data_IF_451225766989
#
_entry.id   IF_451225766989
#
_cell.length_a   1.000
_cell.length_b   1.000
_cell.length_c   1.000
_cell.angle_alpha   90.00
_cell.angle_beta   90.00
_cell.angle_gamma   90.00
#
_symmetry.space_group_name_H-M   'P 1'
#
loop_
_entity.id
_entity.type
_entity.pdbx_description
1 polymer ?
#
# COMPACT_ATOMS: atom_id res chain seq x y z
N UNK A 1 -3.55 10.62 14.95
CA UNK A 1 -3.01 9.67 13.15
C UNK A 1 -4.17 9.07 13.25
N UNK A 2 -4.86 8.92 11.82
CA UNK A 2 -5.85 7.94 10.96
C UNK A 2 -5.47 7.36 9.80
N UNK A 3 -5.45 5.98 9.27
CA UNK A 3 -5.20 4.96 8.69
C UNK A 3 -6.85 4.83 7.61
N UNK A 4 -6.64 5.43 6.13
CA UNK A 4 -8.10 4.79 5.81
C UNK A 4 -7.22 3.65 4.42
N UNK A 5 -7.94 3.09 4.07
CA UNK A 5 -7.87 1.94 3.27
C UNK A 5 -8.52 2.35 2.33
N UNK A 6 -7.68 2.78 1.15
CA UNK A 6 -8.59 3.09 -0.20
C UNK A 6 -8.57 1.54 -0.89
N UNK A 7 -7.80 0.85 -0.89
CA UNK A 7 -7.87 -0.27 -1.72
C UNK A 7 -7.14 -1.52 -1.19
N UNK A 8 -8.07 -2.25 -0.94
CA UNK A 8 -7.82 -3.69 -0.21
C UNK A 8 -7.78 -5.10 -0.88
N UNK A 9 -7.88 -4.85 -2.34
CA UNK A 9 -7.62 -5.81 -3.34
C UNK A 9 -6.51 -6.36 -3.57
N UNK A 10 -6.07 -7.23 -4.54
CA UNK A 10 -4.81 -7.89 -5.11
C UNK A 10 -4.87 -7.48 -6.54
N UNK A 11 -4.43 -7.89 -7.46
CA UNK A 11 -3.90 -7.72 -8.57
C UNK A 11 -5.26 -8.09 -9.53
N UNK A 12 -6.37 -9.35 -8.95
CA UNK A 12 -7.59 -9.41 -9.35
C UNK A 12 -8.88 -8.41 -9.14
N UNK A 13 -8.84 -7.85 -10.35
CA UNK A 13 -10.02 -6.66 -10.51
C UNK A 13 -11.35 -7.69 -9.53
N UNK A 14 -11.61 -6.17 -8.52
CA UNK A 14 -12.93 -6.80 -7.73
C UNK A 14 -13.84 -5.12 -7.17
N UNK A 15 -15.14 -5.43 -7.55
CA UNK A 15 -15.80 -3.87 -7.64
C UNK A 15 -16.22 -3.16 -6.19
N UNK A 16 -15.62 -4.01 -5.27
CA UNK A 16 -15.88 -3.78 -3.76
C UNK A 16 -14.23 -3.68 -3.07
N UNK A 17 -13.39 -4.03 -3.82
CA UNK A 17 -11.98 -3.82 -3.03
C UNK A 17 -10.65 -3.64 -4.74
N UNK A 18 -10.80 -2.64 -4.51
CA UNK A 18 -10.01 -1.66 -5.34
C UNK A 18 -8.61 -1.93 -4.71
N UNK A 19 -7.71 -1.81 -5.99
CA UNK A 19 -5.59 -1.96 -5.66
C UNK A 19 -5.12 -1.54 -4.60
N UNK A 20 -4.13 -2.39 -3.95
CA UNK A 20 -3.26 -1.94 -2.78
C UNK A 20 -3.27 -0.52 -2.93
N UNK A 21 -3.68 0.27 -1.72
CA UNK A 21 -3.43 2.04 -1.29
C UNK A 21 -4.04 2.33 -0.29
N UNK A 22 -3.36 2.93 0.94
CA UNK A 22 -3.42 3.67 1.87
C UNK A 22 -3.13 4.71 2.09
N UNK A 23 -4.16 6.22 2.49
CA UNK A 23 -4.07 7.18 3.31
C UNK A 23 -3.74 7.15 4.81
N UNK A 24 -2.64 7.76 4.87
CA UNK A 24 -2.41 8.01 6.13
C UNK A 24 -2.46 9.21 6.73
N UNK A 25 -3.08 10.53 7.57
CA UNK A 25 -3.12 11.63 7.63
C UNK A 25 -2.97 12.11 9.26
N UNK A 26 -2.21 13.26 9.65
CA UNK A 26 -2.15 13.84 10.83
C UNK A 26 -2.89 15.25 10.38
N UNK A 27 -2.77 16.09 11.27
CA UNK A 27 -3.40 17.42 11.76
C UNK A 27 -2.45 18.03 9.97
N UNK A 28 -0.62 17.63 9.97
CA UNK A 28 -0.44 18.25 9.02
C UNK A 28 -0.15 17.80 7.82
N UNK A 29 0.20 16.97 7.65
CA UNK A 29 0.84 15.50 6.94
C UNK A 29 -0.70 14.69 6.35
N UNK A 30 -0.55 14.27 4.71
CA UNK A 30 -1.36 13.15 3.74
C UNK A 30 -0.21 12.50 3.33
N UNK A 31 0.10 11.42 3.87
CA UNK A 31 0.91 10.60 3.19
C UNK A 31 0.19 9.07 2.58
N UNK A 32 0.34 8.91 0.89
CA UNK A 32 -0.17 8.05 0.10
C UNK A 32 0.80 6.78 0.27
N UNK A 33 0.27 5.31 0.74
CA UNK A 33 1.51 4.08 0.52
C UNK A 33 0.70 3.38 -0.80
N UNK A 34 1.26 2.97 -1.58
CA UNK A 34 1.36 2.57 -2.96
C UNK A 34 -0.15 3.16 -4.11
N UNK A 35 -0.30 3.40 -5.07
CA UNK A 35 -1.42 3.91 -5.80
C UNK A 35 -1.71 2.48 -6.92
N UNK A 36 -2.34 1.64 -5.91
CA UNK A 36 -3.02 0.34 -7.25
C UNK A 36 -4.37 1.59 -7.58
N UNK A 37 -4.86 0.74 -8.44
CA UNK A 37 -6.13 0.51 -9.46
C UNK A 37 -7.31 1.28 -8.96
N UNK A 38 -7.54 2.60 -9.12
CA UNK A 38 -8.82 3.25 -8.61
C UNK A 38 -8.51 4.20 -7.29
N UNK A 39 -6.97 4.39 -6.70
CA UNK A 39 -6.67 5.61 -5.80
C UNK A 39 -7.32 6.89 -6.32
N UNK A 40 -7.12 7.29 -7.31
CA UNK A 40 -7.65 8.41 -7.12
C UNK A 40 -9.17 8.75 -7.23
N UNK A 41 -9.91 8.22 -7.63
CA UNK A 41 -11.53 7.65 -7.00
C UNK A 41 -12.01 7.98 -6.06
N UNK A 42 -10.97 6.84 -5.05
CA UNK A 42 -11.09 7.05 -3.32
C UNK A 42 -11.09 7.85 -3.18
N UNK A 43 -9.30 8.61 -3.59
CA UNK A 43 -9.38 9.80 -2.44
C UNK A 43 -10.55 11.32 -2.97
N UNK A 44 -11.02 11.04 -4.44
CA UNK A 44 -12.31 11.95 -4.55
C UNK A 44 -13.71 11.65 -3.76
N UNK A 45 -13.52 10.53 -3.79
CA UNK A 45 -14.80 9.90 -2.56
C UNK A 45 -14.25 10.21 -1.17
N UNK A 46 -13.49 10.37 -1.12
CA UNK A 46 -13.67 11.05 0.60
C UNK A 46 -13.37 12.65 0.13
N UNK A 47 -13.59 13.51 -0.79
CA UNK A 47 -13.21 14.60 -1.04
C UNK A 47 -11.54 15.13 -0.59
N UNK A 48 -10.39 14.13 -0.68
CA UNK A 48 -9.31 14.27 -0.58
C UNK A 48 -8.74 14.66 -1.94
N UNK A 49 -8.68 16.14 -2.14
CA UNK A 49 -7.61 16.43 -3.19
C UNK A 49 -6.25 15.44 -3.52
N UNK A 50 -6.03 15.42 -4.56
CA UNK A 50 -5.22 14.76 -5.25
C UNK A 50 -3.75 15.75 -5.04
N UNK A 51 -3.91 17.00 -5.37
CA UNK A 51 -3.01 18.30 -4.69
C UNK A 51 -2.28 18.35 -3.77
N UNK A 52 -3.57 17.52 -2.35
CA UNK A 52 -3.03 17.88 -0.65
C UNK A 52 -1.79 16.93 -0.62
N UNK A 53 -1.59 15.99 -1.50
CA UNK A 53 -1.00 14.89 -1.14
C UNK A 53 0.52 15.36 -1.01
N UNK A 54 1.33 14.98 0.69
CA UNK A 54 2.43 15.34 0.52
C UNK A 54 3.96 14.67 0.18
N UNK A 55 3.71 13.52 -0.01
CA UNK A 55 4.18 12.39 -0.59
C UNK A 55 3.49 10.91 -1.00
N UNK A 56 4.29 10.18 -2.24
CA UNK A 56 4.04 8.80 -2.43
C UNK A 56 5.26 7.68 -1.66
N UNK A 57 4.76 6.56 -0.97
CA UNK A 57 5.54 5.58 -0.66
C UNK A 57 4.70 4.24 -1.52
N UNK A 58 5.96 3.55 -2.03
CA UNK A 58 5.93 2.17 -2.65
C UNK A 58 6.48 1.20 -1.90
N UNK A 59 5.78 0.59 -1.69
CA UNK A 59 6.22 -0.79 -1.29
C UNK A 59 7.03 -1.37 -1.78
N UNK A 60 6.49 -1.91 -3.30
CA UNK A 60 7.20 -2.43 -4.42
C UNK A 60 6.47 -2.08 -5.38
N UNK A 61 7.12 -2.91 -6.75
CA UNK A 61 6.71 -2.44 -8.10
C UNK A 61 5.59 -3.82 -8.21
N UNK A 62 5.36 -4.34 -8.07
CA UNK A 62 3.75 -5.09 -8.69
C UNK A 62 3.40 -4.15 -8.91
N UNK A 63 2.24 -4.68 -10.46
CA UNK A 63 1.48 -3.52 -11.20
C UNK A 63 0.60 -2.86 -10.36
N UNK A 64 -0.30 -4.11 -9.40
CA UNK A 64 -1.23 -3.48 -8.67
C UNK A 64 -1.27 -2.82 -7.70
N UNK A 65 0.11 -2.58 -7.07
CA UNK A 65 0.65 -1.53 -6.18
C UNK A 65 0.62 0.20 -7.10
N UNK A 66 1.02 -0.17 -8.37
CA UNK A 66 1.65 1.54 -8.98
C UNK A 66 0.73 1.50 -10.27
N UNK A 67 -0.20 0.98 -10.90
CA UNK A 67 -0.68 0.83 -11.78
C UNK A 67 -1.27 2.11 -12.00
N UNK A 68 -2.09 3.10 -11.30
CA UNK A 68 -2.53 4.38 -11.28
C UNK A 68 -1.95 5.37 -11.12
N UNK A 69 -0.85 5.07 -11.18
CA UNK A 69 0.65 6.59 -11.26
C UNK A 69 0.60 7.14 -11.74
N UNK A 70 0.48 7.41 -13.00
CA UNK A 70 0.03 8.66 -14.00
C UNK A 70 -1.25 9.24 -13.57
N UNK A 71 -2.47 8.25 -13.57
CA UNK A 71 -3.72 8.75 -13.23
C UNK A 71 -3.41 9.99 -11.90
N UNK A 72 -2.70 9.54 -10.63
CA UNK A 72 -2.19 10.13 -9.51
C UNK A 72 -1.55 11.38 -10.45
N UNK A 73 -0.66 11.46 -11.06
CA UNK A 73 0.28 12.57 -11.19
C UNK A 73 -0.80 13.60 -12.09
N UNK A 74 -1.34 13.12 -13.30
CA UNK A 74 -2.36 13.98 -13.99
C UNK A 74 -3.70 14.58 -12.84
N UNK A 75 -4.36 13.84 -11.89
CA UNK A 75 -5.40 14.30 -11.45
C UNK A 75 -4.75 15.15 -10.54
N UNK A 76 -3.86 15.36 -9.91
CA UNK A 76 -3.25 16.06 -9.16
C UNK A 76 -2.77 17.50 -9.75
N UNK A 77 -2.24 17.84 -10.81
CA UNK A 77 -2.00 18.47 -11.82
C UNK A 77 -3.81 19.26 -12.16
N UNK A 78 -4.95 18.27 -12.61
CA UNK A 78 -6.00 19.12 -12.60
C UNK A 78 -6.70 19.41 -11.12
N UNK A 79 -6.39 18.85 -10.01
CA UNK A 79 -6.41 19.59 -8.71
C UNK A 79 -5.75 20.52 -8.13
N UNK A 80 -5.37 21.57 -9.40
CA UNK A 80 -4.21 22.47 -9.11
C UNK A 80 -3.29 22.86 -8.19
N UNK A 81 -2.49 21.37 -7.98
CA UNK A 81 -0.90 21.29 -7.19
C UNK A 81 -0.16 22.34 -8.04
N UNK A 82 0.47 22.70 -7.11
CA UNK A 82 1.76 23.99 -7.03
C UNK A 82 3.10 23.39 -6.89
N UNK A 83 2.96 22.03 -5.90
CA UNK A 83 4.57 21.35 -5.64
C UNK A 83 4.90 20.29 -6.61
N UNK A 84 6.56 20.25 -6.61
CA UNK A 84 6.63 18.82 -6.62
C UNK A 84 6.58 17.73 -5.87
N UNK A 85 5.95 16.63 -7.01
CA UNK A 85 6.15 15.35 -6.07
C UNK A 85 7.27 14.77 -5.62
N UNK A 86 6.81 14.54 -3.99
CA UNK A 86 7.92 13.15 -3.31
C UNK A 86 7.71 12.09 -3.27
N UNK A 87 8.54 11.31 -4.06
CA UNK A 87 8.21 9.84 -4.27
C UNK A 87 9.34 9.10 -3.41
N UNK A 88 9.12 8.09 -2.99
CA UNK A 88 9.94 7.12 -1.60
C UNK A 88 9.70 5.64 -2.19
N UNK A 89 10.84 4.96 -2.54
CA UNK A 89 10.39 3.52 -3.13
C UNK A 89 11.19 3.11 -3.30
N UNK A 90 11.37 1.47 -3.73
CA UNK A 90 12.51 0.41 -3.78
C UNK A 90 13.49 0.61 -4.81
N UNK A 91 14.35 0.10 -5.16
CA UNK A 91 15.43 0.35 -6.13
C UNK A 91 14.60 -0.22 -7.38
N UNK A 92 14.58 0.69 -8.15
CA UNK A 92 13.89 0.29 -9.25
C UNK A 92 13.06 1.46 -9.77
N UNK A 93 12.05 2.13 -8.76
CA UNK A 93 11.38 3.64 -8.48
C UNK A 93 12.38 4.52 -10.07
N UNK A 94 12.90 5.10 -9.91
CA UNK A 94 13.36 6.36 -10.95
C UNK A 94 13.35 5.86 -12.21
N UNK A 95 13.69 4.75 -12.77
CA UNK A 95 13.81 3.44 -13.83
C UNK A 95 12.17 3.71 -14.41
N UNK A 96 11.25 3.16 -12.71
CA UNK A 96 9.92 3.30 -13.22
C UNK A 96 9.11 4.52 -13.81
N UNK A 97 9.71 5.60 -12.74
CA UNK A 97 8.79 6.93 -13.00
C UNK A 97 9.41 7.40 -14.15
N UNK A 98 10.05 7.38 -14.77
CA UNK A 98 11.02 7.93 -16.30
C UNK A 98 10.42 7.50 -17.08
N UNK A 99 10.25 5.87 -17.15
CA UNK A 99 8.95 5.11 -18.25
C UNK A 99 7.96 5.62 -18.38
N UNK A 100 7.14 5.31 -17.51
CA UNK A 100 5.63 5.82 -16.99
C UNK A 100 5.46 7.57 -17.74
N UNK A 101 5.93 8.32 -17.28
CA UNK A 101 6.16 9.94 -17.51
C UNK A 101 6.61 10.25 -18.71
N UNK A 102 7.55 9.35 -19.80
CA UNK A 102 8.12 8.60 -21.39
C UNK A 102 6.76 8.48 -22.06
N UNK A 103 5.90 7.67 -21.33
CA UNK A 103 4.93 6.95 -22.20
C UNK A 103 3.80 8.16 -22.68
N UNK A 104 3.98 9.09 -21.79
CA UNK A 104 2.71 9.96 -21.44
C UNK A 104 3.19 11.32 -22.13
N UNK A 105 4.24 11.52 -22.19
CA UNK A 105 5.24 12.67 -22.89
C UNK A 105 4.45 13.83 -23.81
N UNK A 106 4.01 12.88 -24.71
CA UNK A 106 3.27 13.86 -26.08
C UNK A 106 2.18 14.31 -25.63
N UNK A 107 1.34 13.18 -24.94
CA UNK A 107 0.03 13.81 -24.44
C UNK A 107 -0.16 15.09 -23.55
N UNK A 108 0.81 14.60 -22.52
CA UNK A 108 0.86 15.90 -21.62
C UNK A 108 1.43 17.10 -22.16
N UNK A 109 2.83 17.43 -22.58
CA UNK A 109 2.70 18.02 -23.38
C UNK A 109 1.92 19.19 -24.36
N UNK A 110 1.19 18.44 -25.00
CA UNK A 110 0.20 19.15 -25.76
C UNK A 110 -0.73 19.42 -24.71
N UNK A 111 -1.62 18.91 -23.59
CA UNK A 111 -2.11 19.46 -22.76
C UNK A 111 -1.67 20.84 -22.13
N UNK A 112 -0.33 20.79 -21.72
CA UNK A 112 0.26 22.17 -21.20
C UNK A 112 0.33 23.20 -22.28
N UNK A 113 0.39 22.85 -23.30
CA UNK A 113 0.61 23.45 -24.41
C UNK A 113 -1.04 24.83 -24.34
N UNK A 114 -2.19 23.52 -24.73
CA UNK A 114 -3.58 23.96 -24.59
C UNK A 114 -4.42 24.55 -23.68
N UNK A 115 -3.67 23.98 -22.34
CA UNK A 115 -4.27 24.38 -21.43
C UNK A 115 -4.14 25.57 -20.62
N UNK A 116 -2.54 26.15 -20.62
CA UNK A 116 -1.59 27.18 -20.23
C UNK A 116 -1.89 27.39 -19.03
N UNK A 117 -2.50 26.30 -18.06
CA UNK A 117 -2.49 26.02 -16.29
C UNK A 117 -1.06 26.77 -15.68
N UNK A 118 -1.26 28.14 -14.49
CA UNK A 118 -0.57 28.84 -14.21
C UNK A 118 0.55 28.18 -13.55
N UNK A 119 0.69 26.29 -13.20
CA UNK A 119 1.65 25.75 -12.98
C UNK A 119 1.96 24.41 -13.67
N UNK A 120 2.98 24.15 -13.72
CA UNK A 120 3.58 22.44 -14.37
C UNK A 120 4.28 21.40 -13.24
N UNK A 121 4.27 22.45 -12.60
CA UNK A 121 4.95 21.66 -11.12
C UNK A 121 4.88 20.18 -10.37
N UNK A 122 3.13 20.32 -10.57
CA UNK A 122 2.87 18.65 -10.67
C UNK A 122 4.21 17.32 -11.00
N UNK A 123 4.61 18.06 -12.71
CA UNK A 123 5.17 17.09 -13.50
C UNK A 123 6.76 17.02 -12.57
N UNK A 124 6.89 17.53 -11.78
CA UNK A 124 8.09 17.69 -10.96
C UNK A 124 8.18 17.41 -10.48
N UNK A 125 8.75 15.47 -10.30
CA UNK A 125 8.86 14.50 -9.62
C UNK A 125 10.20 14.11 -9.20
N UNK A 126 10.40 14.34 -8.02
CA UNK A 126 11.83 13.75 -7.16
C UNK A 126 11.25 12.24 -6.20
N UNK A 127 12.32 11.73 -6.96
CA UNK A 127 12.22 10.40 -6.41
C UNK A 127 13.52 10.15 -5.84
N UNK A 128 13.25 9.30 -4.27
CA UNK A 128 14.09 8.97 -3.46
C UNK A 128 14.12 7.20 -3.67
N UNK A 129 14.91 6.75 -3.65
CA UNK A 129 15.43 5.20 -3.56
C UNK A 129 15.58 4.57 -2.51
N UNK A 130 15.07 3.23 -1.69
CA UNK A 130 15.59 3.10 -0.63
C UNK A 130 16.69 2.57 -0.71
N UNK A 131 17.60 2.33 0.58
CA UNK A 131 18.28 1.28 1.08
C UNK A 131 17.39 0.32 1.93
N UNK A 132 18.56 -0.33 2.71
CA UNK A 132 17.70 -1.67 3.23
C UNK A 132 17.05 -1.09 4.36
N UNK A 133 17.18 -0.32 5.21
CA UNK A 133 16.38 0.86 6.26
C UNK A 133 16.84 2.35 6.20
N UNK A 134 15.87 2.69 7.08
CA UNK A 134 16.03 4.31 6.93
C UNK A 134 14.77 4.98 7.60
N UNK A 135 15.42 6.17 8.30
CA UNK A 135 14.03 7.02 8.19
C UNK A 135 13.86 8.71 7.88
N UNK A 136 12.99 8.83 7.30
CA UNK A 136 12.30 10.07 6.78
C UNK A 136 10.98 11.05 7.42
N UNK A 137 11.82 12.30 7.13
CA UNK A 137 10.80 13.01 8.83
C UNK A 137 9.73 13.96 7.56
N UNK A 138 8.87 13.60 7.43
CA UNK A 138 7.85 14.76 6.83
C UNK A 138 6.70 15.27 7.46
N UNK A 139 7.23 16.92 7.59
CA UNK A 139 6.17 17.18 8.11
C UNK A 139 6.03 16.86 10.19
N UNK A 140 5.22 16.52 10.62
CA UNK A 140 4.63 15.96 11.86
C UNK A 140 5.20 14.16 12.09
N UNK A 141 5.05 14.07 10.56
CA UNK A 141 4.81 12.35 10.62
C UNK A 141 6.77 11.72 10.88
N UNK A 142 7.11 10.76 11.29
CA UNK A 142 8.26 10.07 10.92
C UNK A 142 7.62 8.55 10.06
N UNK A 143 8.74 8.16 9.12
CA UNK A 143 8.05 7.12 8.23
C UNK A 143 9.61 6.60 8.60
N UNK A 144 9.58 4.92 9.17
CA UNK A 144 10.88 4.30 8.64
C UNK A 144 10.45 2.98 8.05
N UNK A 145 11.48 3.09 7.09
CA UNK A 145 11.15 1.60 5.92
C UNK A 145 12.27 0.76 6.32
N UNK A 146 11.84 -0.43 6.20
CA UNK A 146 12.42 -1.83 6.43
C UNK A 146 12.43 -2.85 5.49
N UNK A 147 12.97 -3.50 5.09
CA UNK A 147 13.25 -4.67 3.92
C UNK A 147 12.08 -5.64 4.26
N UNK A 148 11.20 -5.96 3.71
CA UNK A 148 10.68 -7.45 3.82
C UNK A 148 10.84 -8.85 2.96
N UNK A 149 10.14 -9.80 3.41
CA UNK A 149 10.78 -11.23 2.30
C UNK A 149 9.27 -11.47 1.30
N UNK A 150 9.51 -10.59 0.21
CA UNK A 150 8.31 -11.04 -1.00
C UNK A 150 9.13 -11.94 -2.26
N UNK A 151 10.38 -12.19 -2.16
CA UNK A 151 10.61 -13.05 -2.92
C UNK A 151 9.80 -14.17 -3.99
N UNK A 152 9.64 -13.55 -5.39
CA UNK A 152 11.30 -13.33 -6.40
C UNK A 152 11.08 -12.12 -6.04
N UNK A 153 10.38 -11.46 -5.72
CA UNK A 153 10.37 -9.35 -5.74
C UNK A 153 11.83 -9.25 -5.00
N UNK A 154 12.77 -8.42 -5.89
CA UNK A 154 13.76 -8.43 -4.87
C UNK A 154 13.90 -7.38 -3.71
N UNK A 155 12.98 -6.10 -4.05
CA UNK A 155 13.41 -5.21 -3.11
C UNK A 155 11.83 -4.75 -3.14
N UNK A 156 11.15 -5.33 -1.29
CA UNK A 156 10.10 -4.84 -1.27
C UNK A 156 10.40 -4.68 0.68
N UNK A 157 9.44 -3.17 0.43
CA UNK A 157 9.86 -2.78 2.17
C UNK A 157 8.16 -2.57 3.22
N UNK A 158 8.24 -3.01 4.08
CA UNK A 158 7.09 -2.50 4.94
C UNK A 158 7.56 -1.13 5.98
N UNK A 159 6.40 -0.11 6.48
CA UNK A 159 7.01 1.04 6.58
C UNK A 159 6.07 1.02 8.08
N UNK A 160 6.41 1.97 9.26
CA UNK A 160 6.23 2.10 10.16
C UNK A 160 6.11 3.85 10.47
N UNK A 161 5.19 4.54 10.81
CA UNK A 161 4.21 5.72 10.64
C UNK A 161 4.47 5.81 11.90
N UNK A 162 5.65 7.75 13.06
CA UNK A 162 5.11 7.38 14.15
C UNK A 162 4.90 9.13 14.08
N UNK A 163 3.82 9.39 15.05
CA UNK A 163 3.14 10.31 15.15
C UNK A 163 2.59 10.77 16.80
N UNK A 164 3.62 11.83 17.42
CA UNK A 164 3.67 11.31 18.53
C UNK A 164 4.01 10.20 19.57
N UNK A 165 3.08 9.06 20.15
CA UNK A 165 3.02 8.73 20.91
C UNK A 165 2.44 7.00 20.36
N UNK A 166 2.13 7.38 18.86
CA UNK A 166 1.19 6.37 18.03
C UNK A 166 2.11 5.56 16.95
N UNK A 167 2.20 4.28 17.05
CA UNK A 167 2.78 3.69 15.98
C UNK A 167 1.88 2.78 14.84
N UNK A 168 1.89 3.50 13.95
CA UNK A 168 1.38 2.57 12.54
C UNK A 168 2.09 1.62 12.17
N UNK A 169 2.28 0.20 11.75
CA UNK A 169 2.75 -0.58 10.73
C UNK A 169 2.44 -0.98 10.09
N UNK A 170 2.77 -1.05 8.83
CA UNK A 170 2.10 -1.24 7.28
C UNK A 170 3.35 -2.08 6.43
N UNK A 171 2.76 -3.85 6.81
CA UNK A 171 3.52 -4.30 6.08
C UNK A 171 4.07 -4.65 4.62
N UNK A 172 3.26 -3.73 3.53
CA UNK A 172 3.68 -4.29 2.24
C UNK A 172 3.28 -5.84 2.06
N UNK A 173 3.70 -6.47 0.65
CA UNK A 173 3.55 -7.72 0.35
C UNK A 173 4.76 -8.47 1.28
N UNK A 174 4.41 -9.21 1.83
CA UNK A 174 5.61 -10.67 2.25
C UNK A 174 4.85 -11.72 3.14
N UNK A 175 5.94 -12.71 3.24
CA UNK A 175 5.46 -14.00 4.11
C UNK A 175 6.20 -13.67 5.15
N UNK A 176 5.93 -14.46 6.01
CA UNK A 176 6.48 -14.16 7.17
C UNK A 176 7.75 -14.19 7.58
N UNK A 177 8.19 -12.99 7.72
CA UNK A 177 9.87 -12.64 8.02
C UNK A 177 10.52 -11.81 8.97
N UNK A 178 11.42 -12.13 10.03
CA UNK A 178 12.28 -11.75 11.12
C UNK A 178 11.98 -10.50 11.03
N UNK A 179 12.67 -9.52 10.02
CA UNK A 179 12.63 -7.96 9.77
C UNK A 179 11.06 -7.37 10.18
N UNK A 180 9.68 -8.06 9.72
CA UNK A 180 9.01 -7.13 10.04
C UNK A 180 8.27 -7.92 11.44
N UNK A 181 8.12 -8.70 11.69
CA UNK A 181 7.90 -9.42 13.21
C UNK A 181 8.77 -8.08 14.47
N UNK A 182 10.36 -7.94 14.06
CA UNK A 182 10.84 -6.74 14.46
C UNK A 182 10.55 -5.68 14.55
N UNK A 183 10.14 -5.00 13.37
CA UNK A 183 9.86 -3.61 13.04
C UNK A 183 8.32 -3.32 13.79
N UNK A 184 7.82 -4.23 13.57
CA UNK A 184 5.85 -4.43 14.24
C UNK A 184 5.86 -4.41 15.36
N UNK A 185 7.13 -4.69 15.73
CA UNK A 185 7.28 -4.83 17.72
C UNK A 185 6.26 -3.41 18.74
N UNK A 186 5.19 -3.83 19.09
CA UNK A 186 4.08 -3.10 19.96
C UNK A 186 4.14 -1.91 18.93
N UNK A 187 3.08 -2.17 17.78
CA UNK A 187 2.83 -1.70 17.09
C UNK A 187 1.10 -1.14 17.54
N UNK A 188 0.80 0.12 17.82
CA UNK A 188 -0.98 0.63 18.20
C UNK A 188 -1.73 -0.05 17.35
N UNK A 189 -1.48 0.29 15.63
CA UNK A 189 -1.99 -0.81 14.87
C UNK A 189 -0.92 -1.36 13.63
N UNK A 190 -1.27 -2.94 13.30
CA UNK A 190 -0.57 -3.49 12.36
C UNK A 190 -1.67 -3.86 11.11
N UNK A 191 -1.08 -3.16 9.94
CA UNK A 191 -2.06 -3.01 8.96
C UNK A 191 -1.02 -4.50 8.13
N UNK A 192 -1.84 -5.29 7.54
CA UNK A 192 -1.19 -6.32 6.94
C UNK A 192 -1.75 -7.17 5.98
N UNK A 193 -1.13 -7.41 4.74
CA UNK A 193 -1.54 -8.63 3.93
C UNK A 193 -1.75 -10.03 4.32
N UNK A 194 -2.80 -10.43 3.33
CA UNK A 194 -3.19 -12.20 3.88
C UNK A 194 -3.60 -13.07 2.75
N UNK A 195 -3.04 -14.11 2.66
CA UNK A 195 -3.33 -15.00 1.76
C UNK A 195 -3.92 -15.96 2.27
N UNK A 196 -5.59 -16.36 1.52
CA UNK A 196 -6.27 -16.79 2.48
C UNK A 196 -6.68 -18.38 1.84
N UNK A 197 -6.09 -19.57 2.75
CA UNK A 197 -5.95 -20.30 2.48
C UNK A 197 -7.43 -21.32 2.33
N UNK A 198 -7.44 -22.10 1.21
CA UNK A 198 -9.04 -22.83 0.92
C UNK A 198 -9.78 -22.11 0.23
N UNK A 199 -10.15 -21.35 0.42
CA UNK A 199 -10.47 -20.06 -0.61
C UNK A 199 -10.45 -19.70 -2.07
N UNK A 200 -9.55 -20.22 -2.41
CA UNK A 200 -8.88 -20.62 -3.80
C UNK A 200 -9.34 -21.61 -4.55
N UNK A 201 -10.48 -21.82 -5.05
CA UNK A 201 -10.93 -23.25 -5.96
C UNK A 201 -9.71 -23.47 -6.64
N UNK A 202 -8.83 -24.40 -6.86
CA UNK A 202 -7.86 -24.87 -7.94
C UNK A 202 -9.33 -25.67 -9.36
N UNK A 203 -9.40 -24.47 -10.22
CA UNK A 203 -10.49 -24.44 -11.21
C UNK A 203 -10.44 -24.50 -12.38
N UNK A 204 -9.20 -24.69 -13.31
CA UNK A 204 -9.40 -24.73 -14.76
C UNK A 204 -7.35 -25.19 -15.08
N UNK A 205 -7.07 -25.53 -16.25
CA UNK A 205 -6.23 -25.30 -16.62
C UNK A 205 -4.72 -24.25 -16.04
N UNK A 206 -5.42 -23.04 -16.07
CA UNK A 206 -4.73 -22.28 -15.87
C UNK A 206 -4.45 -21.84 -14.38
N UNK A 207 -4.76 -22.18 -13.83
CA UNK A 207 -4.60 -22.05 -12.27
C UNK A 207 -4.70 -23.28 -11.25
N UNK A 208 -3.51 -23.77 -11.34
CA UNK A 208 -2.85 -25.09 -10.82
C UNK A 208 -2.70 -25.03 -9.35
N UNK A 209 -2.63 -26.22 -8.92
CA UNK A 209 -2.14 -26.77 -7.27
C UNK A 209 -0.44 -26.00 -7.49
N UNK A 210 0.16 -26.28 -8.21
CA UNK A 210 1.22 -25.46 -8.35
C UNK A 210 1.28 -24.09 -8.33
N UNK A 211 0.64 -23.13 -9.55
CA UNK A 211 0.34 -22.09 -9.48
C UNK A 211 -0.02 -21.29 -7.85
N UNK A 212 -1.19 -22.10 -7.07
CA UNK A 212 -1.56 -21.73 -5.79
C UNK A 212 -0.19 -21.78 -4.70
N UNK A 213 0.05 -22.91 -4.97
CA UNK A 213 1.53 -22.94 -3.79
C UNK A 213 2.43 -21.77 -4.17
N UNK A 214 2.78 -21.86 -5.49
CA UNK A 214 3.45 -20.43 -5.73
C UNK A 214 3.26 -19.04 -5.31
N UNK A 215 1.97 -18.62 -5.55
CA UNK A 215 1.74 -17.70 -5.12
C UNK A 215 1.38 -17.30 -3.56
N UNK A 216 1.49 -18.75 -2.77
CA UNK A 216 1.24 -18.70 -1.18
C UNK A 216 2.75 -18.02 -0.97
N UNK A 217 3.74 -18.89 -1.28
CA UNK A 217 5.03 -18.52 -1.25
C UNK A 217 5.42 -17.33 -1.00
N UNK A 218 5.13 -16.38 -1.49
CA UNK A 218 5.42 -15.28 -1.49
C UNK A 218 4.35 -13.96 -0.66
N UNK A 219 3.52 -14.39 0.24
CA UNK A 219 2.48 -13.90 0.80
C UNK A 219 2.49 -14.47 2.22
N UNK A 220 2.17 -13.98 3.07
CA UNK A 220 1.67 -14.54 4.42
C UNK A 220 0.07 -15.52 4.41
N UNK A 221 0.29 -16.71 4.81
CA UNK A 221 -1.08 -17.34 4.51
C UNK A 221 -1.96 -17.22 6.23
N UNK A 222 -3.40 -17.24 6.05
CA UNK A 222 -4.45 -16.69 7.08
C UNK A 222 -4.07 -17.51 8.30
N UNK A 223 -3.27 -18.98 8.20
CA UNK A 223 -3.15 -19.24 9.24
C UNK A 223 -1.70 -19.23 9.76
N UNK A 224 -0.85 -17.85 9.17
CA UNK A 224 0.17 -17.39 9.98
C UNK A 224 0.31 -16.30 10.37
N UNK A 225 -0.55 -15.50 9.89
CA UNK A 225 -0.78 -13.81 10.17
C UNK A 225 -1.35 -13.42 11.34
N UNK A 226 -1.87 -14.73 12.23
CA UNK A 226 -2.26 -14.45 13.71
C UNK A 226 -0.58 -14.60 14.76
N UNK A 227 -0.18 -15.52 14.22
CA UNK A 227 1.18 -15.62 15.15
C UNK A 227 1.94 -14.37 14.92
N UNK A 228 2.25 -13.83 13.54
CA UNK A 228 3.04 -12.51 13.10
C UNK A 228 2.50 -11.86 14.27
N UNK A 229 1.00 -11.66 14.18
CA UNK A 229 0.69 -10.26 15.33
C UNK A 229 0.89 -10.49 16.29
N UNK A 230 0.37 -11.67 16.96
CA UNK A 230 1.26 -12.20 18.51
C UNK A 230 2.60 -11.60 18.44
N UNK A 231 3.87 -12.07 17.74
CA UNK A 231 4.94 -12.13 17.88
C UNK A 231 4.89 -10.50 17.85
N UNK A 232 4.63 -9.88 17.45
CA UNK A 232 4.55 -8.21 16.62
C UNK A 232 4.22 -7.26 18.57
N UNK A 233 3.32 -8.07 18.96
CA UNK A 233 2.36 -7.45 20.12
C UNK A 233 1.77 -6.90 19.75
N UNK A 234 1.42 -6.55 18.92
CA UNK A 234 0.71 -5.21 18.53
C UNK A 234 -1.10 -5.08 18.88
N UNK A 235 -1.02 -4.22 19.46
CA UNK A 235 -2.41 -3.84 19.99
C UNK A 235 -4.43 -3.98 19.11
N UNK A 236 -3.75 -3.61 17.61
CA UNK A 236 -4.84 -3.97 16.52
C UNK A 236 -4.05 -4.59 15.78
N UNK A 237 -4.58 -5.73 15.02
CA UNK A 237 -3.92 -6.30 13.12
C UNK A 237 -5.83 -5.90 12.73
N UNK A 238 -5.20 -5.32 11.60
CA UNK A 238 -5.77 -5.20 10.65
C UNK A 238 -5.44 -6.01 9.46
N UNK A 239 -6.34 -6.68 8.32
CA UNK A 239 -5.98 -7.27 7.53
C UNK A 239 -6.54 -6.59 5.90
N UNK A 240 -5.35 -6.71 4.98
CA UNK A 240 -5.71 -5.59 3.81
C UNK A 240 -5.23 -7.14 2.83
N UNK A 241 -4.97 -6.32 1.54
CA UNK A 241 -4.37 -6.52 0.34
C UNK A 241 -4.82 -8.57 0.24
N UNK A 242 -6.05 -8.83 0.27
CA UNK A 242 -6.94 -10.17 0.04
C UNK A 242 -6.32 -11.23 -1.08
N UNK A 243 -5.76 -11.62 -0.97
CA UNK A 243 -6.24 -12.95 -1.66
C UNK A 243 -6.24 -14.41 -1.21
N UNK A 244 -7.88 -14.58 -1.84
CA UNK A 244 -8.15 -14.05 -3.03
C UNK A 244 -9.07 -12.63 -2.54
N UNK A 245 -9.86 -11.81 -3.14
CA UNK A 245 -10.53 -10.88 -2.41
C UNK A 245 -12.22 -10.88 -2.45
N UNK A 246 -12.58 -12.42 -2.38
CA UNK A 246 -13.71 -12.74 -1.95
C UNK A 246 -13.25 -14.40 -1.63
N UNK A 247 -14.50 -14.15 0.01
CA UNK A 247 -13.62 -15.01 0.96
C UNK A 247 -14.87 -14.92 2.05
N UNK A 248 -14.86 -16.15 2.90
CA UNK A 248 -15.38 -16.10 4.06
C UNK A 248 -14.86 -15.43 5.20
N UNK A 249 -15.54 -14.13 5.53
CA UNK A 249 -14.42 -13.38 6.48
C UNK A 249 -14.85 -14.27 8.20
N UNK A 250 -15.96 -14.84 8.50
CA UNK A 250 -15.88 -15.41 9.46
C UNK A 250 -15.22 -16.33 9.72
N UNK A 251 -14.81 -17.31 8.28
CA UNK A 251 -13.38 -18.20 9.41
C UNK A 251 -12.33 -17.42 9.11
N UNK A 252 -12.38 -16.57 8.25
CA UNK A 252 -10.98 -15.97 8.33
C UNK A 252 -10.45 -15.55 9.73
N UNK A 253 -11.61 -14.68 10.51
CA UNK A 253 -11.32 -14.02 11.51
C UNK A 253 -11.28 -15.19 12.38
N UNK A 254 -12.00 -16.69 12.67
CA UNK A 254 -11.89 -17.82 13.42
C UNK A 254 -10.55 -17.96 13.38
N UNK A 255 -9.81 -18.07 12.09
CA UNK A 255 -8.55 -18.73 11.81
C UNK A 255 -7.77 -17.70 12.55
N UNK A 256 -7.50 -16.41 12.30
CA UNK A 256 -6.67 -15.95 12.78
C UNK A 256 -6.55 -15.39 13.93
N UNK A 257 -7.72 -15.44 14.70
CA UNK A 257 -7.75 -15.38 16.46
C UNK A 257 -7.34 -15.84 16.92
N UNK A 258 -7.43 -17.24 16.48
CA UNK A 258 -6.73 -18.71 17.08
C UNK A 258 -5.40 -18.33 17.69
N UNK A 259 -4.63 -17.67 17.22
CA UNK A 259 -3.11 -17.99 16.99
C UNK A 259 -3.19 -16.07 17.41
N UNK A 260 -3.69 -15.22 17.25
CA UNK A 260 -3.43 -13.56 17.78
C UNK A 260 -4.24 -13.30 19.05
N UNK A 261 -5.20 -14.42 19.20
CA UNK A 261 -5.68 -14.22 20.64
C UNK A 261 -7.11 -13.07 20.64
N UNK A 262 -7.50 -12.20 19.77
CA UNK A 262 -7.81 -11.13 19.83
C UNK A 262 -8.51 -11.33 18.18
N UNK A 263 -9.40 -10.62 18.06
CA UNK A 263 -10.34 -10.88 16.64
C UNK A 263 -9.45 -9.47 15.76
N UNK A 264 -9.18 -10.23 14.68
CA UNK A 264 -8.77 -9.28 13.54
C UNK A 264 -9.53 -8.08 12.96
N UNK A 265 -9.65 -7.01 12.24
CA UNK A 265 -10.39 -6.02 11.33
C UNK A 265 -9.71 -6.04 10.07
N UNK A 266 -11.17 -6.82 9.56
CA UNK A 266 -11.41 -7.21 8.12
C UNK A 266 -11.41 -5.93 7.46
N UNK A 267 -10.30 -5.53 6.83
CA UNK A 267 -10.20 -4.07 5.80
C UNK A 267 -11.37 -3.83 5.01
N UNK A 268 -12.02 -3.16 4.70
CA UNK A 268 -12.62 -2.35 3.71
C UNK A 268 -12.44 -1.57 2.97
N UNK A 269 -12.47 -1.61 1.58
CA UNK A 269 -12.14 0.09 0.74
C UNK A 269 -12.99 1.05 2.02
N UNK A 270 -12.26 2.58 2.25
CA UNK A 270 -12.82 3.72 2.57
C UNK A 270 -12.48 3.57 4.19
N UNK A 271 -12.36 2.25 4.69
CA UNK A 271 -12.10 2.42 6.41
C UNK A 271 -11.40 2.87 6.61
N UNK A 272 -11.63 3.71 7.79
CA UNK A 272 -11.40 4.77 8.14
C UNK A 272 -10.78 4.05 9.99
N UNK A 273 -9.86 4.20 10.33
CA UNK A 273 -8.80 3.73 11.74
C UNK A 273 -8.24 5.15 12.33
N UNK A 274 -8.51 5.33 13.43
CA UNK A 274 -8.10 5.87 14.70
C UNK A 274 -7.16 5.31 15.32
N UNK A 275 -5.16 5.74 15.35
CA UNK A 275 -4.43 5.43 15.90
C UNK A 275 -4.42 6.01 17.29
#
# INVERSE_FOLDING_TARGET
MILTLLGTGCPKVDNKRFGPSNLITTLNTKILVDCGSGVTQRLEKLKVSTADIDALFLTHLHSDHVIDFYQLIISSWHSYRTKPWKIFGPIGTKKFVKRIMKAWEDERNLRIKYEQRSSTRAFNIKVTEFSDYGKIKIKDLIIEFFSVDHKPVKYAYGFNFYNKNKKLTISGDTRPCENLMKFAQKSDLLLHEVFIEGEIKSVNKMRTKKTLHNVKLYHTPSTIVGKVAKISRCKKLVLTHFVPTSFNEKNLIKVVKKDYGKEPIIGRDLLKIKI
#
